data_IF_626961341099
#
_entry.id   IF_626961341099
#
_cell.length_a   1.000
_cell.length_b   1.000
_cell.length_c   1.000
_cell.angle_alpha   90.00
_cell.angle_beta   90.00
_cell.angle_gamma   90.00
#
_symmetry.space_group_name_H-M   'P 1'
#
loop_
_entity.id
_entity.type
_entity.pdbx_description
1 polymer ?
#
# COMPACT_ATOMS: atom_id res chain seq x y z
N UNK A 1 13.49 -32.59 26.35
CA UNK A 1 12.67 -33.06 25.08
C UNK A 1 11.76 -32.38 25.17
N UNK A 2 11.35 -31.26 25.78
CA UNK A 2 9.87 -30.35 25.92
C UNK A 2 10.61 -28.91 24.77
N UNK A 3 11.89 -28.63 25.21
CA UNK A 3 12.20 -27.51 24.27
C UNK A 3 12.24 -28.04 22.94
N UNK A 4 12.85 -29.19 22.67
CA UNK A 4 12.73 -29.13 21.06
C UNK A 4 12.26 -28.85 20.33
N UNK A 5 10.64 -29.94 21.19
CA UNK A 5 9.34 -29.79 20.50
C UNK A 5 8.94 -28.78 20.14
N UNK A 6 8.99 -27.65 20.93
CA UNK A 6 8.23 -26.44 21.24
C UNK A 6 8.80 -25.72 19.78
N UNK A 7 10.72 -25.84 19.76
CA UNK A 7 11.28 -24.94 18.67
C UNK A 7 10.63 -25.46 17.66
N UNK A 8 10.60 -27.28 17.04
CA UNK A 8 9.91 -27.38 15.71
C UNK A 8 8.90 -27.03 15.73
N UNK A 9 8.04 -26.94 16.61
CA UNK A 9 6.68 -26.41 16.02
C UNK A 9 6.50 -25.07 15.46
N UNK A 10 7.38 -24.13 16.77
CA UNK A 10 7.82 -22.64 16.25
C UNK A 10 8.13 -22.79 14.86
N UNK A 11 9.34 -23.40 14.43
CA UNK A 11 9.50 -23.65 12.79
C UNK A 11 9.02 -23.87 11.78
N UNK A 12 8.10 -24.94 12.41
CA UNK A 12 6.61 -25.32 11.26
C UNK A 12 5.70 -24.11 11.41
N UNK A 13 5.10 -23.46 12.33
CA UNK A 13 4.74 -22.35 12.36
C UNK A 13 5.07 -20.98 11.49
N UNK A 14 6.66 -21.02 11.30
CA UNK A 14 6.96 -19.96 10.79
C UNK A 14 7.36 -20.06 9.06
N UNK A 15 7.68 -21.44 8.94
CA UNK A 15 7.33 -21.65 7.53
C UNK A 15 6.32 -21.70 7.05
N UNK A 16 4.70 -22.27 7.72
CA UNK A 16 3.71 -22.37 7.01
C UNK A 16 3.34 -20.58 7.08
N UNK A 17 3.73 -20.14 8.07
CA UNK A 17 3.27 -18.00 7.74
C UNK A 17 3.91 -17.86 6.46
N UNK A 18 5.24 -18.08 6.68
CA UNK A 18 6.12 -17.61 5.01
C UNK A 18 5.58 -18.38 4.45
N UNK A 19 5.00 -19.17 3.76
CA UNK A 19 4.10 -20.09 2.32
C UNK A 19 2.94 -19.17 2.35
N UNK A 20 2.13 -18.73 3.41
CA UNK A 20 1.22 -18.02 3.28
C UNK A 20 1.31 -16.82 3.12
N UNK A 21 2.51 -15.93 3.41
CA UNK A 21 2.22 -14.59 3.29
C UNK A 21 3.35 -14.45 1.70
N UNK A 22 3.70 -15.37 1.49
CA UNK A 22 4.40 -15.62 -0.04
C UNK A 22 2.95 -15.63 -1.11
N UNK A 23 2.31 -15.86 -0.47
CA UNK A 23 0.83 -16.23 -1.57
C UNK A 23 0.87 -17.07 -1.78
N UNK A 24 1.85 -18.58 -1.61
CA UNK A 24 1.42 -19.32 -1.90
C UNK A 24 0.65 -20.38 -2.24
N UNK A 25 0.09 -20.29 -0.92
CA UNK A 25 -1.59 -20.76 -0.54
C UNK A 25 -2.78 -20.24 -1.11
N UNK A 26 -2.63 -19.25 -2.31
CA UNK A 26 -3.53 -18.41 -2.70
C UNK A 26 -4.50 -19.24 -3.77
N UNK A 27 -3.66 -20.94 -4.33
CA UNK A 27 -4.52 -21.04 -4.99
C UNK A 27 -5.58 -21.86 -4.16
N UNK A 28 -5.45 -22.36 -2.98
CA UNK A 28 -6.49 -22.89 -2.00
C UNK A 28 -7.53 -21.93 -1.42
N UNK A 29 -7.86 -20.65 -1.75
CA UNK A 29 -7.90 -19.69 -1.13
C UNK A 29 -8.24 -18.94 0.06
N UNK A 30 -6.74 -19.48 0.48
CA UNK A 30 -6.66 -18.91 1.66
C UNK A 30 -5.63 -17.68 1.79
N UNK A 31 -6.00 -17.15 0.82
CA UNK A 31 -4.62 -16.04 0.38
C UNK A 31 -5.77 -15.13 1.29
N UNK A 32 -5.01 -13.70 1.79
CA UNK A 32 -5.41 -12.36 2.12
C UNK A 32 -5.60 -11.51 0.81
N UNK A 33 -6.65 -11.22 0.23
CA UNK A 33 -6.83 -10.10 -0.46
C UNK A 33 -5.85 -9.07 -0.62
N UNK A 34 -5.25 -8.80 0.80
CA UNK A 34 -4.59 -7.91 0.82
C UNK A 34 -2.73 -7.83 0.03
N UNK A 35 -2.96 -9.39 -0.07
CA UNK A 35 -2.00 -9.82 -0.74
C UNK A 35 -1.50 -9.64 -2.15
N UNK A 36 -2.64 -9.08 -2.57
CA UNK A 36 -3.12 -9.08 -4.29
C UNK A 36 -3.80 -7.22 -4.25
N UNK A 37 -3.59 -6.73 -3.50
CA UNK A 37 -4.45 -5.46 -3.31
C UNK A 37 -2.57 -4.68 -2.73
N UNK A 38 -1.66 -5.28 -2.93
CA UNK A 38 -0.40 -3.58 -3.05
C UNK A 38 -1.27 -2.50 -4.05
N UNK A 39 -2.05 -1.89 -3.62
CA UNK A 39 -2.65 -0.94 -4.83
C UNK A 39 -1.82 0.27 -5.27
N UNK A 40 -0.61 0.05 -6.41
CA UNK A 40 -0.36 1.08 -6.96
C UNK A 40 -1.50 1.47 -8.24
N UNK A 41 -2.79 0.96 -8.30
CA UNK A 41 -3.37 1.26 -9.44
C UNK A 41 -4.31 2.46 -8.84
N UNK A 42 -4.44 2.97 -7.35
CA UNK A 42 -5.03 4.03 -7.00
C UNK A 42 -3.90 5.49 -7.23
N UNK A 43 -2.78 4.76 -7.79
CA UNK A 43 -1.54 6.36 -7.98
C UNK A 43 -2.65 6.91 -9.71
N UNK A 44 -3.02 5.62 -10.19
CA UNK A 44 -3.46 5.84 -11.73
C UNK A 44 -5.02 7.07 -11.99
N UNK A 45 -5.84 6.43 -10.77
CA UNK A 45 -7.11 6.90 -10.90
C UNK A 45 -7.18 8.10 -10.34
N UNK A 46 -6.25 8.11 -9.43
CA UNK A 46 -6.01 9.55 -8.38
C UNK A 46 -5.88 11.02 -9.50
N UNK A 47 -4.96 10.73 -10.23
CA UNK A 47 -4.60 12.00 -11.14
C UNK A 47 -5.40 11.86 -12.72
N UNK A 48 -5.85 12.68 -12.81
CA UNK A 48 -6.56 12.54 -14.58
C UNK A 48 -5.72 13.59 -15.50
N UNK A 49 -4.44 12.88 -15.90
CA UNK A 49 -3.09 13.38 -16.65
C UNK A 49 -3.40 14.48 -17.68
N UNK A 50 -4.53 13.47 -18.23
CA UNK A 50 -5.45 13.82 -19.53
C UNK A 50 -6.21 15.34 -18.97
N UNK A 51 -6.69 15.87 -18.23
CA UNK A 51 -6.85 17.01 -18.20
C UNK A 51 -5.81 18.38 -16.87
N UNK A 52 -4.65 17.56 -17.40
CA UNK A 52 -3.93 18.72 -16.61
C UNK A 52 -2.98 19.57 -18.15
N UNK A 53 -3.12 20.56 -18.25
CA UNK A 53 -2.39 21.73 -19.06
C UNK A 53 -0.89 22.05 -18.16
N UNK A 54 0.20 21.60 -18.84
CA UNK A 54 1.50 22.43 -18.10
C UNK A 54 1.71 24.07 -18.70
N UNK A 55 1.08 24.77 -18.33
CA UNK A 55 1.24 26.15 -18.76
C UNK A 55 2.71 26.76 -18.35
N UNK A 56 3.62 27.39 -19.11
CA UNK A 56 4.97 27.85 -18.45
C UNK A 56 4.54 29.14 -17.74
N UNK A 57 5.35 29.17 -16.47
CA UNK A 57 5.30 30.37 -15.53
C UNK A 57 5.24 31.51 -16.40
N UNK A 58 5.09 32.83 -16.21
CA UNK A 58 4.82 33.55 -16.71
C UNK A 58 6.02 34.41 -15.84
N UNK A 59 7.61 35.22 -16.84
CA UNK A 59 8.85 35.16 -16.00
C UNK A 59 8.33 36.37 -15.10
N UNK A 60 7.34 37.09 -15.04
CA UNK A 60 6.98 37.84 -13.60
C UNK A 60 6.04 37.53 -12.85
N UNK A 61 5.83 35.85 -12.38
CA UNK A 61 4.56 35.53 -11.77
C UNK A 61 5.44 35.87 -10.07
N UNK A 62 4.69 36.63 -9.45
CA UNK A 62 5.01 37.01 -7.75
C UNK A 62 4.85 35.04 -7.38
N UNK A 63 5.86 34.67 -6.97
CA UNK A 63 5.88 33.40 -6.15
C UNK A 63 4.62 33.18 -4.94
N UNK A 64 3.92 31.91 -5.70
CA UNK A 64 2.45 31.89 -5.06
C UNK A 64 2.43 31.56 -3.36
N UNK A 65 2.45 31.74 -2.37
CA UNK A 65 2.40 31.37 -1.02
C UNK A 65 1.71 30.67 -0.78
N UNK A 66 1.74 29.35 -0.65
CA UNK A 66 1.30 27.72 -0.23
C UNK A 66 0.05 28.09 0.15
N UNK A 67 -0.82 28.02 -0.07
CA UNK A 67 -1.91 28.19 0.77
C UNK A 67 -1.74 26.80 1.84
N UNK A 68 -2.20 27.21 3.05
CA UNK A 68 -1.52 26.41 4.44
C UNK A 68 -2.76 25.41 4.61
N UNK A 69 -2.26 23.82 4.64
CA UNK A 69 -3.15 23.25 5.05
C UNK A 69 -4.51 23.25 5.54
N UNK A 70 -5.96 23.93 5.00
CA UNK A 70 -6.65 23.28 5.45
C UNK A 70 -7.23 21.98 5.43
N UNK A 71 -6.81 21.77 7.18
CA UNK A 71 -7.61 20.63 7.29
C UNK A 71 -9.30 20.37 7.45
N UNK A 72 -9.32 19.85 6.69
CA UNK A 72 -11.18 19.07 6.77
C UNK A 72 -11.12 17.56 6.92
N UNK A 73 -11.20 17.36 8.56
CA UNK A 73 -11.36 15.92 9.12
C UNK A 73 -12.80 15.31 8.26
N UNK A 74 -13.19 14.46 8.19
CA UNK A 74 -14.08 13.39 7.68
C UNK A 74 -15.19 13.77 8.57
N UNK A 75 -16.73 13.88 8.01
CA UNK A 75 -17.74 14.33 9.08
C UNK A 75 -18.44 12.77 8.39
N UNK A 76 -18.79 11.97 9.70
CA UNK A 76 -19.35 10.91 10.25
C UNK A 76 -19.41 9.28 9.48
#
# INVERSE_FOLDING_TARGET
MLLRLCVLALLLANAGYFLWARGDLAGFGWAPASLHEREPQRLNTQIRPELLEVRPAPADAPAAEAPESASSSPAR
#
